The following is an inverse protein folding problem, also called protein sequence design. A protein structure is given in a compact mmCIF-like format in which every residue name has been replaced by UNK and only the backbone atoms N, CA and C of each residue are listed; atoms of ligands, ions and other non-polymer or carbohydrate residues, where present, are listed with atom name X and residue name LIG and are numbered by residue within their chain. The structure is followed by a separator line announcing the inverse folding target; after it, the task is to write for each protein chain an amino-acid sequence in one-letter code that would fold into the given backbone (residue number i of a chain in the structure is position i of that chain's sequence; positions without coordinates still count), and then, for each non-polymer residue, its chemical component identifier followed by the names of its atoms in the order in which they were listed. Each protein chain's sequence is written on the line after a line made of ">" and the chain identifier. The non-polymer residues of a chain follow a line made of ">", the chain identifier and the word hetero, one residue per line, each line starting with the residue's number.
data_IF_899957834686
#
_entry.id   IF_899957834686
#
_cell.length_a   1.000
_cell.length_b   1.000
_cell.length_c   1.000
_cell.angle_alpha   90.00
_cell.angle_beta   90.00
_cell.angle_gamma   90.00
#
_symmetry.space_group_name_H-M   'P 1'
#
loop_
_entity.id
_entity.type
_entity.pdbx_description
1 polymer ?
#
# COMPACT_ATOMS: atom_id res chain seq x y z
N UNK A 1 28.16 19.06 34.94
CA UNK A 1 26.92 18.38 35.09
C UNK A 1 26.08 18.99 33.37
N UNK A 2 26.75 18.28 32.45
CA UNK A 2 26.27 18.40 30.77
C UNK A 2 26.49 17.07 30.10
N UNK A 3 26.23 15.70 30.71
CA UNK A 3 26.85 14.64 30.03
C UNK A 3 25.93 13.15 29.83
N UNK A 4 24.43 13.37 30.50
CA UNK A 4 23.71 12.16 30.20
C UNK A 4 22.74 12.15 30.05
N UNK A 5 22.03 13.17 29.01
CA UNK A 5 21.19 12.99 28.22
C UNK A 5 20.57 12.27 26.83
N UNK A 6 22.20 11.77 26.12
CA UNK A 6 21.98 11.02 25.04
C UNK A 6 21.28 9.76 25.21
N UNK A 7 21.57 8.82 26.60
CA UNK A 7 21.31 7.72 26.72
C UNK A 7 19.87 7.45 27.08
N UNK A 8 18.92 8.09 27.43
CA UNK A 8 17.84 8.00 27.53
C UNK A 8 17.36 7.99 26.45
N UNK A 9 17.77 9.46 25.66
CA UNK A 9 16.90 9.11 24.43
C UNK A 9 17.32 7.71 23.27
N UNK A 10 18.27 7.19 23.29
CA UNK A 10 18.64 5.92 22.58
C UNK A 10 17.76 4.64 23.26
N UNK A 11 17.50 4.70 24.46
CA UNK A 11 16.46 3.41 24.70
C UNK A 11 14.93 3.41 24.68
N UNK A 12 14.30 4.73 23.84
CA UNK A 12 13.36 4.87 23.40
C UNK A 12 12.80 4.53 22.09
N UNK A 13 14.11 3.56 21.62
CA UNK A 13 13.47 2.72 20.91
C UNK A 13 12.86 1.47 20.87
N UNK A 14 11.85 1.54 20.66
CA UNK A 14 10.69 0.69 21.57
C UNK A 14 10.71 -0.34 21.40
N UNK A 15 10.73 -1.37 22.37
CA UNK A 15 11.28 -2.56 22.27
C UNK A 15 10.36 -3.34 20.95
N UNK A 16 11.13 -3.90 19.77
CA UNK A 16 10.10 -4.29 18.53
C UNK A 16 9.61 -5.29 18.95
N UNK A 17 8.93 -5.89 20.15
CA UNK A 17 8.01 -7.09 20.33
C UNK A 17 7.00 -6.58 20.54
N UNK A 18 7.38 -4.93 21.71
CA UNK A 18 5.73 -4.25 22.38
C UNK A 18 5.13 -3.65 20.96
N UNK A 19 6.37 -3.11 19.88
CA UNK A 19 5.61 -2.20 18.70
C UNK A 19 5.01 -3.57 17.59
N UNK A 20 5.23 -4.31 17.80
CA UNK A 20 5.11 -5.58 17.07
C UNK A 20 3.40 -6.20 17.71
N UNK A 21 3.48 -6.28 19.19
CA UNK A 21 1.80 -6.25 19.49
C UNK A 21 0.76 -5.47 19.83
N UNK A 22 1.04 -3.93 19.24
CA UNK A 22 0.22 -3.00 18.86
C UNK A 22 0.13 -2.91 17.67
N UNK A 23 0.68 -3.28 16.63
CA UNK A 23 0.34 -3.57 15.14
C UNK A 23 -0.41 -4.76 14.95
N UNK A 24 -0.89 -5.92 15.61
CA UNK A 24 -1.09 -6.87 15.88
C UNK A 24 -2.76 -6.70 16.51
N UNK A 25 -2.50 -5.75 17.58
CA UNK A 25 -3.71 -5.75 18.64
C UNK A 25 -4.55 -4.87 17.19
N UNK A 26 -4.03 -3.58 16.42
CA UNK A 26 -4.76 -2.53 15.23
C UNK A 26 -5.05 -3.88 14.24
N UNK A 27 -4.75 -4.95 13.94
CA UNK A 27 -4.83 -5.42 12.94
C UNK A 27 -5.77 -6.29 13.05
N UNK A 28 -6.09 -6.99 14.05
CA UNK A 28 -7.44 -7.28 14.57
C UNK A 28 -8.68 -6.53 15.02
N UNK A 29 -8.08 -5.48 15.26
CA UNK A 29 -8.97 -4.65 15.63
C UNK A 29 -9.87 -4.03 14.13
N UNK A 30 -9.15 -4.04 12.91
CA UNK A 30 -9.36 -3.59 11.79
C UNK A 30 -10.35 -5.12 10.95
N UNK A 31 -9.91 -5.99 11.31
CA UNK A 31 -10.79 -6.96 11.18
C UNK A 31 -12.01 -7.10 11.53
N UNK A 32 -12.43 -7.09 12.67
CA UNK A 32 -13.31 -6.78 13.56
C UNK A 32 -14.59 -6.17 12.43
N UNK A 33 -14.20 -5.22 11.71
CA UNK A 33 -14.65 -3.94 11.34
C UNK A 33 -15.26 -4.67 10.09
N UNK A 34 -14.52 -5.85 9.21
CA UNK A 34 -15.00 -6.78 8.25
C UNK A 34 -15.10 -7.70 8.34
N UNK A 35 -15.43 -8.82 8.94
CA UNK A 35 -15.45 -9.99 9.55
C UNK A 35 -15.39 -11.02 8.54
N UNK A 36 -15.79 -10.45 7.16
CA UNK A 36 -15.73 -11.81 6.36
C UNK A 36 -14.77 -11.93 5.06
N UNK A 37 -14.43 -10.52 4.72
CA UNK A 37 -14.16 -10.10 3.55
C UNK A 37 -12.61 -9.00 4.05
N UNK A 38 -12.54 -8.93 4.99
CA UNK A 38 -11.03 -8.38 5.44
C UNK A 38 -11.29 -6.83 5.00
N UNK A 39 -10.17 -6.07 5.37
CA UNK A 39 -10.19 -4.60 4.62
C UNK A 39 -9.84 -4.29 3.60
N UNK A 40 -9.24 -5.40 2.40
CA UNK A 40 -8.81 -5.25 0.99
C UNK A 40 -7.11 -5.45 1.27
N UNK A 41 -6.71 -6.06 -0.20
CA UNK A 41 -5.14 -6.08 0.11
C UNK A 41 -4.50 -4.71 0.33
N UNK A 42 -3.04 -5.21 0.68
CA UNK A 42 -2.38 -3.99 1.09
C UNK A 42 -2.86 -3.12 1.76
N UNK A 43 -4.15 -2.78 2.28
CA UNK A 43 -4.69 -2.26 3.12
C UNK A 43 -4.03 -1.58 4.69
N UNK A 44 -3.31 -2.40 4.94
CA UNK A 44 -2.70 -2.25 6.44
C UNK A 44 -2.47 -1.14 6.94
N UNK A 45 -1.30 -0.11 6.22
CA UNK A 45 -0.52 1.11 5.82
C UNK A 45 -1.77 1.77 6.05
N UNK A 46 -3.35 1.95 5.79
CA UNK A 46 -4.03 2.96 5.78
C UNK A 46 -4.52 2.66 7.02
N UNK A 47 -4.90 1.78 7.37
CA UNK A 47 -5.19 1.42 9.00
C UNK A 47 -4.49 1.87 10.10
N UNK A 48 -3.04 1.83 10.08
CA UNK A 48 -2.11 2.43 10.57
C UNK A 48 -2.04 3.88 10.40
N UNK A 49 -1.72 4.13 9.63
CA UNK A 49 -2.42 5.81 9.43
C UNK A 49 -3.20 6.27 9.69
N UNK A 50 -4.40 5.50 10.13
CA UNK A 50 -6.05 6.18 10.57
C UNK A 50 -5.66 6.59 11.71
N UNK A 51 -5.39 4.96 13.08
CA UNK A 51 -5.18 4.75 13.55
C UNK A 51 -3.60 5.38 14.81
N UNK A 52 -2.85 5.97 14.22
CA UNK A 52 -1.52 5.79 14.36
C UNK A 52 -1.35 6.91 15.61
N UNK A 53 -2.09 7.11 16.37
CA UNK A 53 -2.49 7.71 17.78
C UNK A 53 -2.33 6.35 19.18
N UNK A 54 -3.04 5.25 18.52
CA UNK A 54 -2.88 4.05 19.45
C UNK A 54 -1.58 3.44 18.91
N UNK A 55 -1.04 3.40 18.50
CA UNK A 55 0.48 2.70 18.08
C UNK A 55 1.50 3.44 18.56
N UNK A 56 1.89 4.21 19.82
CA UNK A 56 2.79 5.22 19.97
C UNK A 56 4.08 4.54 19.47
N UNK A 57 4.32 3.43 19.62
CA UNK A 57 5.22 3.38 19.33
C UNK A 57 6.42 2.55 18.15
N UNK A 58 5.55 2.84 17.17
CA UNK A 58 6.00 3.34 15.42
C UNK A 58 6.37 4.65 15.45
N UNK A 59 5.56 5.90 16.48
CA UNK A 59 5.92 7.18 16.19
C UNK A 59 5.18 7.84 15.34
N UNK A 60 5.64 9.32 14.94
CA UNK A 60 5.02 9.64 13.95
C UNK A 60 5.08 9.91 12.78
N UNK A 61 6.44 9.08 12.43
CA UNK A 61 7.52 9.21 10.75
C UNK A 61 7.39 7.80 10.89
N UNK A 62 7.67 6.50 11.52
CA UNK A 62 7.84 5.49 10.78
C UNK A 62 6.77 4.98 10.40
N UNK A 63 7.00 4.21 8.88
CA UNK A 63 5.60 3.91 7.89
C UNK A 63 6.29 2.34 7.76
N UNK A 64 5.04 1.64 8.07
CA UNK A 64 5.27 -0.19 7.82
C UNK A 64 4.39 0.01 7.11
N UNK A 65 4.05 -0.73 5.80
CA UNK A 65 3.10 -1.69 4.97
C UNK A 65 2.34 -2.99 6.07
N UNK A 66 2.97 -3.33 6.73
CA UNK A 66 2.99 -4.96 7.43
C UNK A 66 2.33 -5.63 8.44
N UNK A 67 2.14 -5.69 9.28
CA UNK A 67 1.75 -6.56 10.63
C UNK A 67 3.03 -6.93 11.33
N UNK A 68 4.20 -7.51 10.17
CA UNK A 68 4.90 -8.72 10.84
C UNK A 68 4.47 -9.74 11.25
N UNK A 69 3.51 -10.32 10.27
CA UNK A 69 3.19 -11.74 10.86
C UNK A 69 1.94 -11.94 9.53
N UNK A 70 2.25 -12.69 8.72
CA UNK A 70 1.36 -12.63 7.61
C UNK A 70 0.15 -13.40 7.56
N UNK A 71 -0.12 -13.95 8.16
CA UNK A 71 -1.69 -14.86 9.46
C UNK A 71 -2.33 -13.83 9.28
N UNK A 72 -2.09 -12.73 10.16
CA UNK A 72 -2.86 -11.74 11.07
C UNK A 72 -2.78 -10.68 9.82
N UNK A 73 -1.92 -10.53 9.02
CA UNK A 73 -1.75 -9.56 7.92
C UNK A 73 -2.97 -10.37 6.93
N UNK A 74 -2.87 -11.40 6.61
CA UNK A 74 -3.29 -11.78 5.57
C UNK A 74 -5.25 -11.78 6.16
N UNK A 75 -5.30 -12.26 7.42
CA UNK A 75 -6.81 -12.13 7.63
C UNK A 75 -7.73 -10.77 7.86
N UNK A 76 -6.51 -9.79 8.51
CA UNK A 76 -7.16 -8.45 8.44
C UNK A 76 -7.62 -8.11 6.76
N UNK A 77 -6.68 -7.75 6.01
CA UNK A 77 -6.83 -7.97 4.76
C UNK A 77 -7.80 -8.28 3.50
N UNK A 78 -7.83 -9.60 4.08
CA UNK A 78 -8.73 -10.96 2.58
C UNK A 78 -9.31 -12.09 3.73
N UNK A 79 -9.87 -11.51 5.26
CA UNK A 79 -10.55 -12.18 5.83
C UNK A 79 -10.18 -13.62 5.94
N UNK A 80 -11.56 -14.79 6.54
CA UNK A 80 -10.79 -16.13 6.82
C UNK A 80 -10.74 -16.74 5.51
N UNK A 81 -11.46 -16.19 4.23
CA UNK A 81 -10.77 -16.76 3.31
C UNK A 81 -9.69 -16.72 2.97
N UNK A 82 -8.82 -15.34 2.85
CA UNK A 82 -7.58 -15.41 2.74
C UNK A 82 -6.63 -16.61 4.01
N UNK A 83 -6.91 -16.25 4.89
CA UNK A 83 -6.35 -16.92 6.08
C UNK A 83 -6.36 -18.81 6.10
N UNK A 84 -7.24 -18.83 4.90
CA UNK A 84 -7.55 -20.36 4.61
C UNK A 84 -6.93 -20.65 3.87
N UNK A 85 -6.72 -19.60 2.67
CA UNK A 85 -6.01 -19.90 1.73
C UNK A 85 -4.22 -19.96 1.99
N UNK A 86 -3.58 -18.94 2.96
CA UNK A 86 -2.31 -19.16 2.87
C UNK A 86 -2.12 -20.29 4.02
N UNK A 87 -2.96 -20.59 5.02
CA UNK A 87 -2.90 -22.17 5.63
C UNK A 87 -2.86 -23.35 4.65
N UNK A 88 -4.24 -23.56 3.63
CA UNK A 88 -3.68 -24.38 2.82
C UNK A 88 -2.83 -24.46 1.67
N UNK A 89 -1.98 -23.51 1.20
CA UNK A 89 -0.76 -23.25 0.64
C UNK A 89 0.21 -24.01 1.47
N UNK A 90 0.29 -23.63 2.66
CA UNK A 90 1.18 -24.29 3.83
C UNK A 90 1.02 -25.57 4.33
N UNK A 91 -0.12 -26.14 4.20
CA UNK A 91 -0.18 -27.38 5.09
C UNK A 91 -0.52 -28.25 4.18
N UNK A 92 -1.14 -27.98 2.82
CA UNK A 92 -1.68 -29.23 1.65
C UNK A 92 -0.35 -29.88 1.24
N UNK A 93 0.53 -29.25 0.85
CA UNK A 93 2.21 -30.00 0.69
C UNK A 93 2.55 -30.85 1.50
N UNK A 94 2.24 -30.74 2.43
CA UNK A 94 2.92 -31.15 4.19
C UNK A 94 2.02 -32.54 4.12
N UNK A 95 0.91 -32.68 4.07
CA UNK A 95 -0.45 -33.61 4.13
C UNK A 95 0.26 -34.65 2.66
N UNK A 96 0.17 -33.93 1.52
CA UNK A 96 0.57 -34.76 0.77
C UNK A 96 1.83 -35.37 0.80
N UNK A 97 2.90 -35.00 1.06
CA UNK A 97 4.15 -35.20 1.16
C UNK A 97 3.83 -36.40 2.36
N UNK A 98 3.71 -36.06 3.68
CA UNK A 98 3.21 -37.53 4.30
C UNK A 98 2.65 -38.44 3.89
N UNK A 99 1.70 -38.34 2.79
CA UNK A 99 1.10 -39.83 2.19
C UNK A 99 2.22 -40.35 1.62
N UNK A 100 3.01 -39.63 0.70
CA UNK A 100 3.65 -40.40 -0.29
C UNK A 100 5.17 -41.07 -0.16
N UNK A 101 5.67 -39.88 1.09
CA UNK A 101 7.13 -40.36 1.64
C UNK A 101 7.54 -41.94 1.87
N UNK A 102 6.38 -42.66 2.66
CA UNK A 102 6.66 -44.13 2.74
C UNK A 102 6.74 -44.82 0.98
N UNK A 103 6.59 -44.45 0.60
CA UNK A 103 6.74 -45.24 -1.13
C UNK A 103 7.91 -44.58 -1.99
N UNK A 104 8.33 -43.17 -1.96
CA UNK A 104 10.04 -42.81 -1.94
C UNK A 104 11.12 -43.32 -2.12
N UNK A 105 11.76 -43.38 -3.41
CA UNK A 105 13.11 -44.28 -3.06
C UNK A 105 14.07 -43.09 -2.09
N UNK A 106 14.84 -43.55 -1.43
CA UNK A 106 16.00 -43.17 -0.49
C UNK A 106 16.16 -41.20 -0.80
N UNK A 107 16.91 -41.42 -2.13
CA UNK A 107 17.27 -40.13 -2.32
C UNK A 107 16.14 -39.00 -2.64
N UNK A 108 14.81 -39.49 -3.12
CA UNK A 108 13.65 -39.00 -3.60
C UNK A 108 12.76 -38.46 -1.93
N UNK A 109 12.88 -39.03 -0.91
CA UNK A 109 12.62 -39.13 0.39
C UNK A 109 13.63 -37.87 0.72
N UNK A 110 14.73 -38.28 0.45
CA UNK A 110 15.50 -36.79 1.35
C UNK A 110 15.12 -35.21 0.75
N UNK A 111 15.07 -35.67 -0.56
CA UNK A 111 14.57 -34.42 -1.30
C UNK A 111 13.13 -33.72 -0.61
N UNK A 112 12.15 -34.55 -1.01
CA UNK A 112 10.65 -34.61 -0.51
C UNK A 112 11.18 -33.54 1.13
N UNK A 113 11.67 -34.60 2.12
CA UNK A 113 12.23 -34.16 3.42
C UNK A 113 12.67 -32.50 3.08
N UNK A 114 13.61 -32.28 2.63
CA UNK A 114 14.52 -31.23 2.74
C UNK A 114 13.34 -30.18 2.26
N UNK A 115 12.45 -30.41 1.16
CA UNK A 115 11.30 -29.26 1.02
C UNK A 115 10.55 -29.20 1.19
N UNK A 116 9.67 -30.38 2.60
CA UNK A 116 9.14 -29.97 3.53
C UNK A 116 9.64 -29.00 4.75
N UNK A 117 10.02 -29.26 4.95
CA UNK A 117 11.54 -28.44 5.97
C UNK A 117 12.09 -27.38 5.94
N UNK A 118 12.09 -26.77 4.94
CA UNK A 118 12.19 -25.69 4.03
C UNK A 118 10.83 -24.44 3.82
N UNK A 119 9.95 -25.54 3.42
CA UNK A 119 8.31 -24.76 3.47
C UNK A 119 7.86 -24.67 5.15
N UNK A 120 8.10 -25.70 6.03
CA UNK A 120 7.58 -25.34 7.49
C UNK A 120 8.35 -24.49 7.98
N UNK A 121 9.62 -24.09 8.07
CA UNK A 121 10.59 -23.20 8.27
C UNK A 121 10.29 -22.04 7.99
N UNK A 122 9.51 -22.00 6.57
CA UNK A 122 8.98 -20.16 5.95
C UNK A 122 7.70 -20.27 6.99
N UNK A 123 6.84 -21.10 7.05
CA UNK A 123 5.38 -21.00 7.54
C UNK A 123 5.81 -20.81 8.80
N UNK A 124 6.54 -21.37 9.96
CA UNK A 124 7.17 -20.90 11.28
C UNK A 124 7.32 -19.05 11.15
N UNK A 125 8.09 -18.97 10.48
CA UNK A 125 8.70 -17.07 10.08
C UNK A 125 7.82 -16.33 10.14
N UNK A 126 6.43 -16.60 9.42
CA UNK A 126 5.81 -15.89 8.80
C UNK A 126 4.80 -15.54 9.95
N UNK A 127 5.04 -16.37 11.25
CA UNK A 127 3.91 -15.74 12.81
C UNK A 127 4.64 -14.22 12.95
N UNK A 128 6.24 -14.18 12.80
CA UNK A 128 6.28 -13.30 13.53
C UNK A 128 7.48 -12.26 12.59
N UNK A 129 7.07 -12.45 11.07
CA UNK A 129 7.42 -11.88 9.83
C UNK A 129 6.54 -11.78 8.75
N UNK A 130 6.95 -11.41 7.77
CA UNK A 130 6.07 -11.34 6.40
C UNK A 130 7.12 -11.95 5.15
N UNK A 131 7.14 -13.30 5.29
CA UNK A 131 7.98 -13.59 4.23
C UNK A 131 6.91 -13.88 2.82
N UNK A 132 5.56 -13.68 2.78
CA UNK A 132 5.07 -14.08 1.92
C UNK A 132 4.64 -12.83 1.03
N UNK A 133 5.10 -11.33 1.82
CA UNK A 133 5.31 -10.28 1.01
C UNK A 133 6.43 -10.10 0.11
N UNK A 134 7.89 -11.02 0.76
CA UNK A 134 9.13 -10.59 -0.09
C UNK A 134 8.71 -11.43 -1.32
N UNK A 135 9.59 -10.58 -2.52
CA UNK A 135 9.41 -11.85 -3.84
C UNK A 135 10.38 -13.01 -3.78
N UNK A 136 11.64 -12.46 -2.99
CA UNK A 136 12.64 -13.77 -3.27
C UNK A 136 12.14 -14.72 -2.14
N UNK A 137 12.08 -14.73 -0.95
CA UNK A 137 10.98 -15.72 -0.48
C UNK A 137 9.92 -16.64 -0.93
N UNK A 138 9.29 -15.69 -1.74
CA UNK A 138 8.29 -16.49 -2.52
C UNK A 138 8.56 -17.55 -3.20
N UNK A 139 9.74 -16.80 -4.41
CA UNK A 139 10.33 -17.66 -5.12
C UNK A 139 11.26 -18.90 -4.54
N UNK A 140 11.56 -18.33 -3.57
CA UNK A 140 12.29 -19.78 -3.07
C UNK A 140 11.13 -21.02 -2.37
N UNK A 141 10.17 -20.14 -1.94
CA UNK A 141 8.94 -21.65 -1.37
C UNK A 141 8.36 -22.13 -2.69
N UNK A 142 8.12 -21.20 -3.71
CA UNK A 142 7.27 -21.58 -5.21
C UNK A 142 8.21 -22.71 -5.62
N UNK A 143 10.31 -22.45 -5.66
CA UNK A 143 10.78 -23.44 -6.14
C UNK A 143 10.86 -25.06 -4.92
N UNK A 144 10.98 -25.16 -4.00
CA UNK A 144 10.55 -26.19 -3.09
C UNK A 144 8.96 -26.73 -3.18
N UNK A 145 8.45 -26.34 -2.67
CA UNK A 145 7.07 -26.57 -3.97
C UNK A 145 6.80 -27.53 -5.06
N UNK A 146 7.63 -26.53 -6.00
CA UNK A 146 7.33 -27.52 -7.40
C UNK A 146 8.55 -28.88 -7.13
N UNK A 147 9.63 -28.78 -6.50
CA UNK A 147 10.60 -29.48 -6.30
C UNK A 147 9.93 -31.08 -5.48
N UNK A 148 8.76 -30.43 -4.36
CA UNK A 148 8.24 -31.35 -3.78
C UNK A 148 6.77 -31.93 -4.24
N UNK A 149 6.70 -31.50 -5.45
CA UNK A 149 5.15 -31.43 -6.91
C UNK A 149 5.74 -32.56 -7.54
N UNK A 150 7.31 -32.50 -7.92
CA UNK A 150 7.65 -33.12 -8.88
C UNK A 150 8.18 -34.60 -8.30
N UNK A 151 8.45 -34.85 -7.46
CA UNK A 151 8.76 -35.58 -6.36
C UNK A 151 7.46 -36.71 -6.65
N UNK A 152 6.35 -36.26 -5.45
CA UNK A 152 5.49 -36.92 -5.54
C UNK A 152 4.79 -37.14 -6.43
N UNK A 153 4.75 -36.47 -7.86
CA UNK A 153 4.13 -36.85 -8.82
C UNK A 153 4.95 -37.95 -9.87
N UNK A 154 6.44 -37.84 -9.46
CA UNK A 154 6.55 -39.30 -9.82
C UNK A 154 6.18 -40.80 -9.65
N UNK A 155 6.05 -40.29 -8.19
CA UNK A 155 5.16 -41.67 -7.69
C UNK A 155 3.83 -41.88 -8.04
N UNK A 156 3.12 -41.03 -8.55
CA UNK A 156 1.46 -41.28 -8.30
C UNK A 156 1.61 -41.29 -10.08
N UNK A 157 2.41 -40.82 -10.96
CA UNK A 157 2.19 -41.25 -12.17
C UNK A 157 2.46 -42.62 -12.54
N UNK A 158 3.17 -43.37 -12.20
CA UNK A 158 3.22 -45.27 -12.01
C UNK A 158 1.67 -45.92 -11.69
N UNK A 159 0.80 -45.09 -11.11
CA UNK A 159 -0.27 -45.52 -10.49
C UNK A 159 -0.87 -45.98 -11.50
N UNK A 160 -1.05 -44.40 -12.43
CA UNK A 160 -2.85 -44.89 -12.79
C UNK A 160 -2.80 -43.64 -14.19
N UNK A 161 -3.00 -43.90 -15.75
CA UNK A 161 -2.81 -43.16 -16.67
C UNK A 161 -4.48 -43.14 -16.99
N UNK A 162 -4.25 -41.39 -16.68
CA UNK A 162 -6.08 -40.88 -17.28
C UNK A 162 -6.26 -41.23 -18.04
N UNK A 163 -7.47 -41.30 -18.83
CA UNK A 163 -8.29 -41.59 -20.26
C UNK A 163 -7.75 -40.15 -20.66
N UNK A 164 -7.53 -40.15 -22.15
CA UNK A 164 -6.44 -39.29 -23.17
C UNK A 164 -8.04 -38.17 -23.17
N UNK A 165 -8.96 -38.30 -22.94
CA UNK A 165 -9.95 -37.17 -23.12
C UNK A 165 -10.49 -36.22 -21.79
N UNK A 166 -9.93 -37.24 -20.43
CA UNK A 166 -9.78 -36.15 -19.09
C UNK A 166 -8.27 -35.56 -19.02
N UNK A 167 -7.17 -35.86 -19.94
CA UNK A 167 -5.93 -35.54 -19.75
C UNK A 167 -6.10 -34.15 -20.91
N UNK A 168 -6.58 -34.27 -22.00
CA UNK A 168 -6.84 -33.42 -22.64
C UNK A 168 -7.77 -32.00 -21.94
N UNK A 169 -8.55 -31.89 -21.09
CA UNK A 169 -9.53 -31.39 -20.37
C UNK A 169 -8.53 -30.55 -19.49
N UNK A 170 -7.79 -31.59 -18.25
CA UNK A 170 -6.96 -30.77 -17.49
C UNK A 170 -5.91 -29.79 -18.15
N UNK A 171 -5.36 -30.14 -19.65
CA UNK A 171 -4.66 -29.24 -19.52
C UNK A 171 -5.01 -28.22 -20.85
N UNK A 172 -6.14 -28.10 -21.24
CA UNK A 172 -6.31 -27.09 -21.55
C UNK A 172 -6.87 -25.95 -20.01
N UNK A 173 -7.93 -26.56 -19.45
CA UNK A 173 -8.19 -26.02 -17.75
C UNK A 173 -6.52 -25.26 -17.48
N UNK A 174 -5.29 -25.94 -17.57
CA UNK A 174 -4.31 -25.59 -17.09
C UNK A 174 -3.59 -24.11 -17.95
N UNK A 175 -3.62 -24.31 -19.00
CA UNK A 175 -3.33 -23.25 -20.29
C UNK A 175 -4.11 -22.15 -19.96
N UNK A 176 -5.41 -22.76 -19.87
CA UNK A 176 -5.61 -21.05 -19.61
C UNK A 176 -6.11 -20.46 -18.24
N UNK A 177 -5.83 -21.09 -17.25
CA UNK A 177 -5.62 -20.88 -15.67
C UNK A 177 -4.00 -20.24 -16.15
N UNK A 178 -2.96 -20.34 -16.80
CA UNK A 178 -1.70 -20.29 -16.84
C UNK A 178 -1.46 -18.84 -17.50
N UNK A 179 -2.56 -18.66 -18.86
CA UNK A 179 -2.85 -17.93 -19.72
C UNK A 179 -3.38 -16.66 -18.84
N UNK A 180 -4.79 -16.59 -18.15
CA UNK A 180 -4.68 -15.49 -16.98
C UNK A 180 -3.87 -15.11 -16.27
N UNK A 181 -3.54 -15.77 -15.70
CA UNK A 181 -2.30 -15.61 -14.67
C UNK A 181 -1.24 -14.64 -15.22
N UNK A 182 -0.67 -15.25 -16.53
CA UNK A 182 0.21 -14.19 -17.15
C UNK A 182 -0.53 -12.75 -17.74
N UNK A 183 -2.00 -12.93 -18.19
CA UNK A 183 -2.54 -11.64 -18.36
C UNK A 183 -2.43 -10.36 -17.01
N UNK A 184 -3.08 -11.63 -15.99
CA UNK A 184 -3.27 -10.24 -15.00
C UNK A 184 -1.97 -10.14 -14.21
N UNK A 185 -0.82 -10.92 -14.60
CA UNK A 185 0.68 -10.38 -14.08
C UNK A 185 1.02 -8.92 -15.13
N UNK A 186 0.68 -9.25 -16.72
CA UNK A 186 1.09 -8.18 -17.38
C UNK A 186 0.71 -6.66 -17.34
N UNK A 187 -0.66 -6.76 -17.02
CA UNK A 187 -1.23 -5.70 -16.72
C UNK A 187 -0.66 -4.68 -15.98
N UNK A 188 -0.27 -5.11 -14.72
CA UNK A 188 0.40 -4.09 -13.56
C UNK A 188 2.22 -3.89 -14.09
N UNK A 189 2.53 -4.71 -14.63
CA UNK A 189 4.03 -4.30 -15.11
C UNK A 189 3.60 -3.07 -16.34
N UNK A 190 3.03 -3.37 -17.24
CA UNK A 190 2.81 -2.02 -18.05
C UNK A 190 2.57 -1.17 -17.77
N UNK A 191 1.77 -1.22 -16.72
CA UNK A 191 1.42 0.39 -15.83
C UNK A 191 2.33 0.89 -15.31
N UNK A 192 3.35 -0.19 -14.60
CA UNK A 192 4.06 0.83 -14.07
C UNK A 192 5.86 0.58 -14.89
N UNK A 193 6.00 0.40 -15.72
CA UNK A 193 6.76 0.73 -17.21
C UNK A 193 6.46 1.98 -17.95
N UNK A 194 4.81 2.17 -18.07
CA UNK A 194 4.23 3.42 -18.32
C UNK A 194 4.45 4.42 -17.38
N UNK A 195 3.95 4.78 -16.62
CA UNK A 195 4.31 5.60 -15.21
C UNK A 195 5.71 5.85 -15.21
N UNK A 196 6.78 5.09 -15.29
CA UNK A 196 8.01 4.68 -15.19
C UNK A 196 8.73 5.99 -16.23
N UNK A 197 8.73 5.54 -17.70
CA UNK A 197 8.27 6.28 -18.59
C UNK A 197 8.34 7.66 -18.89
N UNK A 198 6.42 7.54 -18.21
CA UNK A 198 6.21 8.92 -18.08
C UNK A 198 6.63 10.03 -17.13
N UNK A 199 7.38 9.82 -16.21
CA UNK A 199 8.10 10.30 -14.86
C UNK A 199 9.76 10.59 -16.12
N UNK A 200 10.08 9.85 -16.73
CA UNK A 200 11.48 10.07 -18.01
C UNK A 200 10.76 11.26 -18.44
N UNK A 201 9.86 11.17 -19.45
CA UNK A 201 9.52 12.25 -20.04
C UNK A 201 9.36 13.70 -19.50
N UNK A 202 8.98 13.51 -18.07
CA UNK A 202 8.39 14.86 -17.53
C UNK A 202 9.88 15.77 -17.42
N UNK A 203 11.04 14.64 -16.77
CA UNK A 203 12.33 15.03 -16.79
C UNK A 203 13.04 15.59 -17.82
N UNK A 204 12.67 15.20 -18.93
CA UNK A 204 13.10 15.81 -20.54
C UNK A 204 12.20 17.39 -20.98
N UNK A 205 11.23 17.57 -19.88
CA UNK A 205 10.32 18.68 -20.52
C UNK A 205 9.66 18.17 -21.85
N UNK A 206 9.39 16.79 -21.88
CA UNK A 206 8.14 16.55 -23.02
C UNK A 206 6.83 15.96 -22.13
N UNK A 207 6.29 16.95 -21.94
CA UNK A 207 4.36 16.87 -21.30
C UNK A 207 3.93 16.11 -21.80
N UNK A 208 3.81 16.38 -23.70
CA UNK A 208 2.53 15.39 -24.67
C UNK A 208 3.23 13.72 -23.75
N UNK A 209 3.98 13.37 -24.21
CA UNK A 209 4.48 12.19 -24.53
C UNK A 209 4.51 11.49 -23.21
N UNK A 210 4.52 12.46 -21.62
CA UNK A 210 4.32 12.06 -20.20
C UNK A 210 2.92 12.20 -20.56
N UNK A 211 1.77 12.74 -20.68
CA UNK A 211 0.72 12.35 -20.37
C UNK A 211 0.25 11.04 -21.11
N UNK A 212 0.49 10.54 -22.32
CA UNK A 212 -0.04 9.96 -23.69
C UNK A 212 0.76 8.32 -22.49
N UNK A 213 1.77 8.97 -21.55
CA UNK A 213 2.09 7.26 -21.19
C UNK A 213 1.61 7.14 -19.54
N UNK A 214 0.99 8.60 -18.91
CA UNK A 214 0.54 7.90 -17.27
C UNK A 214 -1.33 7.62 -17.85
N UNK A 215 -1.75 8.49 -19.63
CA UNK A 215 -2.99 7.91 -19.51
C UNK A 215 -3.02 6.09 -20.17
N UNK A 216 -1.75 5.39 -20.24
CA UNK A 216 -1.24 4.29 -20.74
C UNK A 216 -1.37 3.82 -19.26
N UNK A 217 -0.85 3.82 -18.62
CA UNK A 217 -0.47 3.40 -17.02
C UNK A 217 -2.16 3.07 -16.43
N UNK A 218 -2.78 4.33 -16.26
CA UNK A 218 -4.17 4.26 -15.90
C UNK A 218 -4.98 3.67 -16.38
N UNK A 219 -5.30 3.18 -17.96
CA UNK A 219 -6.24 2.73 -18.66
C UNK A 219 -5.38 0.91 -18.44
N UNK A 220 -4.68 0.75 -17.82
CA UNK A 220 -4.16 -0.81 -17.67
C UNK A 220 -4.77 -1.17 -16.22
N UNK A 221 -4.60 -0.22 -15.27
CA UNK A 221 -4.70 -0.23 -14.21
C UNK A 221 -5.68 0.70 -13.39
N UNK A 222 -6.95 0.56 -14.00
CA UNK A 222 -7.93 2.14 -13.81
C UNK A 222 -8.21 1.95 -12.28
N UNK A 223 -8.39 0.97 -11.32
CA UNK A 223 -8.54 0.83 -9.87
C UNK A 223 -7.16 1.13 -9.11
N UNK A 224 -6.27 1.14 -9.76
CA UNK A 224 -4.95 1.93 -8.90
C UNK A 224 -4.97 3.34 -8.90
N UNK A 225 -5.12 3.90 -7.64
CA UNK A 225 -5.18 5.14 -7.32
C UNK A 225 -3.89 6.16 -7.52
N UNK A 226 -2.63 5.29 -8.00
CA UNK A 226 -1.56 6.60 -8.42
C UNK A 226 -1.54 6.58 -9.18
N UNK A 227 -1.90 6.23 -10.60
CA UNK A 227 -1.96 6.74 -11.80
C UNK A 227 -2.57 7.84 -11.73
N UNK A 228 -3.66 7.85 -11.35
CA UNK A 228 -4.96 8.96 -11.28
C UNK A 228 -3.89 9.90 -10.26
N UNK A 229 -3.25 9.75 -9.18
CA UNK A 229 -2.89 10.60 -8.25
C UNK A 229 -1.70 11.33 -9.55
N UNK A 230 -1.06 10.77 -10.24
CA UNK A 230 0.18 11.29 -11.09
C UNK A 230 -0.55 12.09 -12.25
N UNK A 231 -1.64 11.84 -12.81
CA UNK A 231 -2.22 12.61 -13.59
C UNK A 231 -3.10 13.88 -13.00
N UNK A 232 -3.41 13.63 -11.88
CA UNK A 232 -3.85 14.92 -11.13
C UNK A 232 -2.74 15.99 -11.28
N UNK A 233 -1.53 15.49 -10.55
CA UNK A 233 -0.46 16.31 -10.38
C UNK A 233 -0.08 17.00 -11.47
N UNK A 234 -0.04 15.96 -12.98
CA UNK A 234 0.72 16.76 -14.05
C UNK A 234 -0.45 17.77 -14.68
N UNK A 235 -2.27 17.81 -14.64
CA UNK A 235 -2.49 18.65 -15.12
C UNK A 235 -2.61 19.74 -13.96
N UNK A 236 -2.46 19.61 -12.49
CA UNK A 236 -2.26 20.19 -12.04
C UNK A 236 -0.79 21.60 -11.97
N UNK A 237 0.19 20.72 -12.41
CA UNK A 237 1.31 21.74 -12.98
C UNK A 237 0.54 22.13 -14.36
N UNK A 238 0.04 21.84 -15.16
CA UNK A 238 0.08 22.57 -16.17
C UNK A 238 -1.20 23.97 -16.09
N UNK A 239 -2.31 23.75 -15.41
CA UNK A 239 -3.29 24.30 -14.74
C UNK A 239 -2.14 25.82 -14.51
N UNK A 240 -1.59 25.83 -13.00
CA UNK A 240 -0.88 26.81 -12.37
C UNK A 240 0.20 27.22 -13.53
N UNK A 241 1.08 26.86 -14.22
CA UNK A 241 2.12 27.57 -15.21
C UNK A 241 1.41 27.60 -16.44
N UNK A 242 0.33 27.29 -17.13
CA UNK A 242 -0.63 27.31 -18.02
C UNK A 242 -1.49 28.84 -17.69
N UNK A 243 -1.89 28.59 -16.49
CA UNK A 243 -3.45 29.67 -15.89
C UNK A 243 -4.37 29.00 -16.72
N UNK A 244 -5.01 27.67 -17.59
CA UNK A 244 -5.12 26.69 -18.73
C UNK A 244 -6.87 26.50 -17.43
N UNK A 245 -7.55 26.71 -17.12
CA UNK A 245 -8.96 26.33 -16.63
C UNK A 245 -9.17 24.87 -16.95
N UNK A 246 -9.37 24.36 -18.17
CA UNK A 246 -9.58 22.75 -18.47
C UNK A 246 -8.28 22.19 -17.93
N UNK A 247 -7.02 22.15 -17.14
CA UNK A 247 -6.27 21.61 -16.56
C UNK A 247 -6.53 21.77 -15.48
N UNK A 248 -7.29 22.33 -15.09
CA UNK A 248 -6.76 23.08 -13.77
C UNK A 248 -8.85 21.95 -13.05
N UNK A 249 -9.60 21.70 -14.07
CA UNK A 249 -10.72 20.82 -14.04
C UNK A 249 -10.27 18.95 -14.44
N UNK A 250 -9.24 18.91 -15.25
CA UNK A 250 -8.73 17.68 -15.60
C UNK A 250 -7.84 17.74 -14.42
N UNK A 251 -7.45 17.93 -13.38
CA UNK A 251 -6.78 18.00 -12.04
C UNK A 251 -7.46 17.37 -11.12
N UNK A 252 -8.45 17.72 -11.18
CA UNK A 252 -9.52 17.77 -10.10
C UNK A 252 -10.10 16.36 -10.47
N UNK A 253 -11.01 16.25 -11.75
CA UNK A 253 -11.37 15.10 -12.17
C UNK A 253 -10.63 14.02 -11.92
N UNK A 254 -9.22 13.74 -12.43
CA UNK A 254 -8.18 12.42 -11.74
C UNK A 254 -8.23 12.60 -10.59
N UNK A 255 -8.18 13.21 -9.27
CA UNK A 255 -8.34 13.33 -8.17
C UNK A 255 -9.58 12.63 -7.83
N UNK A 256 -10.65 12.80 -8.03
CA UNK A 256 -11.77 12.36 -7.60
C UNK A 256 -11.50 10.95 -8.21
N UNK A 257 -11.65 10.60 -9.56
CA UNK A 257 -11.02 9.29 -9.85
C UNK A 257 -10.41 8.58 -9.12
N UNK A 258 -9.03 9.22 -8.64
CA UNK A 258 -8.54 8.53 -8.04
C UNK A 258 -8.82 8.23 -6.44
N UNK A 259 -9.69 8.74 -5.77
CA UNK A 259 -10.26 8.90 -4.23
C UNK A 259 -11.74 7.67 -4.45
N UNK A 260 -12.22 7.83 -5.62
CA UNK A 260 -12.97 6.57 -5.75
C UNK A 260 -12.28 5.13 -6.25
N UNK A 261 -11.26 5.04 -7.15
CA UNK A 261 -10.60 3.87 -6.64
C UNK A 261 -9.50 3.51 -5.50
N UNK A 262 -9.25 3.77 -4.70
CA UNK A 262 -9.10 3.69 -3.57
C UNK A 262 -9.70 5.00 -2.20
N UNK A 263 -10.46 4.45 -1.36
CA UNK A 263 -11.37 5.38 -0.56
C UNK A 263 -10.41 5.45 0.69
N UNK A 264 -9.86 4.45 0.98
CA UNK A 264 -8.32 5.01 2.08
C UNK A 264 -7.55 5.87 1.96
N UNK A 265 -7.26 5.64 0.28
CA UNK A 265 -5.94 6.92 0.49
C UNK A 265 -6.41 7.87 0.33
N UNK A 266 -4.99 9.23 1.11
CA UNK A 266 -5.51 10.75 1.07
C UNK A 266 -4.47 11.39 -0.11
N UNK A 267 -3.93 11.32 -0.62
CA UNK A 267 -3.40 11.97 -1.27
C UNK A 267 -4.05 12.35 -2.50
N UNK A 268 -4.95 12.04 -3.28
CA UNK A 268 -5.50 12.36 -4.02
C UNK A 268 -6.44 13.19 -3.67
N UNK A 269 -7.30 12.98 -2.28
CA UNK A 269 -8.14 14.45 -1.28
C UNK A 269 -7.19 15.77 -1.14
N UNK A 270 -5.64 15.19 -0.65
CA UNK A 270 -5.12 16.20 -0.48
C UNK A 270 -5.11 17.52 -1.46
N UNK A 271 -4.51 16.49 -3.11
CA UNK A 271 -4.66 17.21 -4.09
C UNK A 271 -5.23 18.03 -4.77
N UNK A 272 -6.82 17.58 -4.27
CA UNK A 272 -7.88 18.03 -4.83
C UNK A 272 -7.76 19.31 -4.38
N UNK A 273 -8.00 19.62 -3.05
CA UNK A 273 -7.49 20.42 -1.91
C UNK A 273 -7.13 21.75 -2.22
N UNK A 274 -5.83 21.09 -2.68
CA UNK A 274 -4.38 22.06 -3.08
C UNK A 274 -4.86 22.66 -4.05
N UNK A 275 -5.59 21.97 -5.26
CA UNK A 275 -6.06 22.45 -6.54
C UNK A 275 -6.89 23.62 -6.74
N UNK A 276 -7.65 23.42 -5.83
CA UNK A 276 -8.72 24.53 -5.20
C UNK A 276 -8.17 25.47 -4.21
N UNK A 277 -6.98 25.54 -4.25
CA UNK A 277 -6.35 26.44 -3.22
C UNK A 277 -5.93 27.40 -4.29
N UNK A 278 -4.39 26.14 -4.65
CA UNK A 278 -3.88 27.30 -5.95
C UNK A 278 -4.11 27.71 -7.14
N UNK A 279 -4.78 27.00 -7.50
CA UNK A 279 -5.95 27.28 -8.86
C UNK A 279 -7.44 28.03 -8.65
N UNK A 280 -7.24 28.85 -7.43
CA UNK A 280 -8.15 29.90 -7.57
C UNK A 280 -8.35 30.72 -8.54
N UNK A 281 -9.69 31.07 -9.13
CA UNK A 281 -9.86 31.62 -10.27
C UNK A 281 -9.71 30.97 -11.42
N UNK A 282 -9.37 29.63 -11.72
CA UNK A 282 -9.06 28.35 -12.73
C UNK A 282 -10.28 27.71 -13.02
N UNK A 283 -11.55 27.61 -11.24
CA UNK A 283 -12.23 26.98 -11.40
C UNK A 283 -13.45 27.08 -10.72
N UNK A 284 -14.63 26.93 -10.58
CA UNK A 284 -15.70 26.89 -10.28
C UNK A 284 -15.64 27.07 -8.56
N UNK A 285 -16.13 27.86 -8.22
CA UNK A 285 -16.07 28.12 -6.81
C UNK A 285 -17.04 27.24 -5.93
N UNK A 286 -16.51 26.73 -4.77
CA UNK A 286 -16.83 25.31 -4.44
C UNK A 286 -17.00 26.08 -3.35
N UNK A 287 -18.03 25.81 -1.95
CA UNK A 287 -19.02 26.15 -0.35
C UNK A 287 -17.56 26.03 -0.03
N UNK A 288 -17.26 26.90 1.08
CA UNK A 288 -16.42 26.77 2.02
C UNK A 288 -16.64 25.06 2.88
N UNK A 289 -18.16 25.46 2.72
CA UNK A 289 -18.04 23.90 3.83
C UNK A 289 -18.18 22.92 3.17
N UNK A 290 -18.20 22.68 1.90
CA UNK A 290 -17.92 21.67 1.26
C UNK A 290 -16.09 20.80 1.19
N UNK A 291 -15.38 22.41 1.20
CA UNK A 291 -13.71 22.31 1.57
C UNK A 291 -13.65 21.80 2.61
N UNK A 292 -14.29 22.46 3.52
CA UNK A 292 -14.31 21.82 4.92
C UNK A 292 -14.17 20.41 5.41
N UNK A 293 -15.51 19.72 4.72
CA UNK A 293 -15.72 18.43 4.96
C UNK A 293 -14.52 17.57 4.26
N UNK A 294 -14.24 18.12 2.51
CA UNK A 294 -12.61 17.46 2.12
C UNK A 294 -11.77 17.41 3.62
N UNK A 295 -11.37 18.54 4.17
CA UNK A 295 -10.33 18.28 5.39
C UNK A 295 -10.29 17.67 6.38
N UNK A 296 -11.78 17.64 6.44
CA UNK A 296 -12.10 16.80 7.58
C UNK A 296 -12.00 15.09 7.13
N UNK A 297 -12.68 14.63 5.85
CA UNK A 297 -12.26 13.68 5.55
C UNK A 297 -10.90 13.28 5.38
N UNK A 298 -9.96 14.33 4.85
CA UNK A 298 -8.49 13.54 5.09
C UNK A 298 -7.97 13.72 6.37
N UNK A 299 -8.69 14.68 7.02
CA UNK A 299 -7.57 14.37 8.92
C UNK A 299 -7.84 12.78 9.29
N UNK A 300 -9.17 12.20 9.07
CA UNK A 300 -10.05 11.38 9.67
C UNK A 300 -9.25 9.96 9.11
N UNK A 301 -8.99 9.99 7.71
CA UNK A 301 -7.96 9.09 7.10
C UNK A 301 -6.34 9.15 7.65
N UNK A 302 -6.22 10.24 7.71
CA UNK A 302 -4.00 10.15 8.44
C UNK A 302 -4.50 11.50 9.11
N UNK A 303 -4.46 11.67 10.36
CA UNK A 303 -4.75 12.43 11.50
C UNK A 303 -3.33 12.86 11.53
N UNK A 304 -2.34 12.45 11.94
CA UNK A 304 -1.01 12.83 12.27
C UNK A 304 -0.16 12.43 10.64
N UNK A 305 -0.46 12.70 9.52
CA UNK A 305 0.27 12.89 8.51
C UNK A 305 0.52 14.18 8.29
N UNK A 306 1.56 14.23 8.20
CA UNK A 306 2.76 15.56 7.69
C UNK A 306 2.06 16.28 6.51
N UNK A 307 1.65 15.57 5.59
CA UNK A 307 1.06 15.91 4.36
C UNK A 307 -0.55 16.70 4.44
N UNK A 308 -1.38 15.96 5.25
CA UNK A 308 -2.52 16.04 5.83
C UNK A 308 -2.41 17.41 6.75
N UNK A 309 -1.98 17.24 7.49
CA UNK A 309 -1.67 18.89 8.76
C UNK A 309 -1.03 19.87 8.04
N UNK A 310 0.07 19.88 6.97
CA UNK A 310 0.39 20.70 5.69
C UNK A 310 -0.75 21.40 5.46
N UNK A 311 -1.86 20.82 4.50
CA UNK A 311 -3.33 20.82 4.18
C UNK A 311 -3.64 21.70 4.68
N UNK A 312 -4.16 21.22 5.84
CA UNK A 312 -5.10 21.45 6.70
C UNK A 312 -4.72 23.16 7.07
N UNK A 313 -3.26 23.48 7.83
CA UNK A 313 -2.80 24.70 7.98
C UNK A 313 -3.08 25.79 6.10
N UNK A 314 -3.20 25.29 5.83
CA UNK A 314 -2.79 26.17 4.42
C UNK A 314 -4.44 26.27 3.65
N UNK A 315 -4.99 25.28 4.14
CA UNK A 315 -6.56 25.61 3.54
C UNK A 315 -7.20 26.17 4.65
N UNK A 316 -7.33 26.17 6.09
CA UNK A 316 -7.88 26.79 6.80
C UNK A 316 -7.42 28.48 6.68
N UNK A 317 -6.27 28.44 6.22
CA UNK A 317 -5.71 30.15 6.27
C UNK A 317 -6.24 30.76 4.49
N UNK A 318 -6.86 30.24 3.71
CA UNK A 318 -6.94 30.45 2.28
C UNK A 318 -8.48 29.97 2.40
N UNK A 319 -9.59 29.88 3.42
CA UNK A 319 -10.67 30.10 3.64
C UNK A 319 -10.82 31.13 5.18
N UNK A 320 -9.95 31.98 5.12
CA UNK A 320 -10.31 33.18 6.15
C UNK A 320 -9.96 32.49 7.35
N UNK A 321 -9.70 31.26 7.86
CA UNK A 321 -9.51 31.24 9.20
C UNK A 321 -7.96 31.48 10.05
N UNK A 322 -7.50 32.73 9.50
CA UNK A 322 -5.56 32.70 9.52
C UNK A 322 -5.47 32.12 10.97
N UNK A 323 -5.84 33.08 12.39
CA UNK A 323 -5.99 32.63 13.72
C UNK A 323 -5.79 31.19 14.18
N UNK A 324 -6.64 30.60 13.33
CA UNK A 324 -6.57 28.82 13.72
C UNK A 324 -5.61 27.82 13.18
N UNK A 325 -5.04 28.79 11.68
CA UNK A 325 -4.11 28.19 11.28
C UNK A 325 -2.62 28.50 11.71
N UNK A 326 -2.87 29.63 12.25
CA UNK A 326 -1.39 29.73 13.45
C UNK A 326 -0.97 28.79 14.33
N UNK A 327 -2.22 28.80 15.42
CA UNK A 327 -2.35 28.26 16.46
C UNK A 327 -1.90 26.42 16.02
N UNK A 328 -2.60 26.24 14.89
CA UNK A 328 -1.67 24.56 14.20
C UNK A 328 -1.27 24.32 13.63
N UNK A 329 -0.04 25.74 13.33
CA UNK A 329 1.31 25.64 12.95
C UNK A 329 2.28 25.83 14.25
N UNK A 330 1.47 26.42 15.07
CA UNK A 330 2.60 26.64 16.31
C UNK A 330 2.21 25.11 17.14
N UNK A 331 1.30 24.27 17.50
CA UNK A 331 1.13 23.40 17.91
C UNK A 331 1.79 22.64 17.35
N UNK A 332 1.87 22.20 15.62
CA UNK A 332 2.70 21.35 15.20
C UNK A 332 4.29 21.70 15.42
N UNK A 333 4.33 22.66 15.35
CA UNK A 333 5.77 23.05 15.89
C UNK A 333 6.44 22.63 16.83
N UNK A 334 5.80 22.70 17.92
CA UNK A 334 6.24 22.19 19.50
C UNK A 334 6.28 20.88 19.34
N UNK A 335 4.98 19.94 18.80
CA UNK A 335 5.08 18.44 18.90
C UNK A 335 6.16 18.03 18.06
N UNK A 336 6.69 18.94 16.68
CA UNK A 336 7.77 18.46 15.55
C UNK A 336 9.16 18.85 15.80
N UNK A 337 9.58 20.19 16.30
CA UNK A 337 10.33 20.79 16.39
C UNK A 337 11.71 20.33 15.52
N UNK A 338 12.05 19.27 15.00
CA UNK A 338 12.65 19.26 14.32
C UNK A 338 11.95 19.33 12.63
N UNK A 339 10.81 19.07 12.22
CA UNK A 339 10.25 18.89 11.02
C UNK A 339 10.20 20.43 10.33
N UNK A 340 10.98 20.78 9.42
CA UNK A 340 11.21 22.25 8.73
C UNK A 340 9.53 22.88 8.29
N UNK A 341 8.58 21.94 7.92
CA UNK A 341 7.25 21.92 7.31
C UNK A 341 6.43 23.36 8.42
N UNK A 342 6.26 23.11 9.65
CA UNK A 342 5.36 23.39 10.38
C UNK A 342 6.47 25.05 10.42
N UNK A 343 8.00 24.60 10.54
CA UNK A 343 8.58 26.16 10.43
C UNK A 343 8.35 27.15 9.30
N UNK A 344 8.35 26.21 8.02
CA UNK A 344 8.08 27.23 7.20
C UNK A 344 6.84 27.64 7.18
N UNK A 345 5.52 27.22 7.17
CA UNK A 345 4.54 27.35 7.70
C UNK A 345 4.18 28.73 8.28
N UNK A 346 4.97 28.74 9.61
CA UNK A 346 4.24 29.72 10.57
C UNK A 346 5.45 30.64 9.96
N UNK A 347 6.65 31.08 9.29
CA UNK A 347 6.60 32.05 8.76
C UNK A 347 6.20 32.29 8.13
N UNK A 348 5.48 32.20 6.98
CA UNK A 348 4.50 32.35 6.18
C UNK A 348 3.53 33.02 6.58
N UNK A 349 3.04 32.41 7.75
CA UNK A 349 1.54 33.18 8.15
C UNK A 349 1.48 34.27 8.68
N UNK A 350 3.29 35.09 9.26
CA UNK A 350 3.46 35.74 10.04
C UNK A 350 4.13 36.77 9.06
N UNK A 351 4.14 36.65 7.59
CA UNK A 351 4.45 37.66 6.63
C UNK A 351 3.17 38.31 5.74
N UNK A 352 2.42 36.94 6.12
CA UNK A 352 0.81 37.75 5.05
C UNK A 352 -0.14 38.83 5.51
N UNK A 353 0.24 38.13 7.21
CA UNK A 353 -0.30 39.48 8.15
C UNK A 353 0.01 41.17 7.81
N UNK A 354 1.35 41.44 7.33
CA UNK A 354 2.17 42.43 7.07
C UNK A 354 1.41 42.81 6.10
N UNK A 355 0.31 42.91 5.20
CA UNK A 355 0.18 43.34 3.99
C UNK A 355 -1.69 44.00 4.20
#
# INVERSE_FOLDING_TARGET
>A
MRELVPVVTELQQGDSSASRLELYALALGEWRESPWTGSGYLTFAHALERARADVPSYGLEQITWFVHNDYLQTLQELGPLGLAAILALVLAPQLKARAGLPVLAEREGVIALAACAGMASMAVHAMVDFPFYVPACLLAFGGLLGALDRVLGTAERNAEAPSGAQALRVSYLRSGAALMIVLACLQPLVSELSAAWARRELAQARPQTALYWLEVARRFQPRDWRYHWYLGQFWQGQAIAGRKPDAARFAVMAFDAGSAANPLEVRNLIGKLATHRVARGLLDPVPVTVRLDWLQAALSRAPLSGEVRLEQVLTLADLGHAERARELAAGWLREAPYDPRPRRLTRMLERGTSG
#
